data_IF_823686472049
#
_entry.id   IF_823686472049
#
_cell.length_a   1.000
_cell.length_b   1.000
_cell.length_c   1.000
_cell.angle_alpha   90.00
_cell.angle_beta   90.00
_cell.angle_gamma   90.00
#
_symmetry.space_group_name_H-M   'P 1'
#
loop_
_entity.id
_entity.type
_entity.pdbx_description
1 polymer ?
#
# COMPACT_ATOMS: atom_id res chain seq x y z
N UNK A 1 -30.87 19.28 31.53
CA UNK A 1 -31.19 18.17 30.87
C UNK A 1 -30.07 17.25 30.25
N UNK A 2 -29.35 16.63 30.41
CA UNK A 2 -29.03 15.20 31.02
C UNK A 2 -29.56 14.20 29.58
N UNK A 3 -28.67 13.75 28.97
CA UNK A 3 -27.43 13.12 29.19
C UNK A 3 -26.45 12.83 27.86
N UNK A 4 -24.99 12.97 27.85
CA UNK A 4 -24.14 12.29 28.90
C UNK A 4 -23.29 10.56 27.96
N UNK A 5 -22.67 10.48 27.27
CA UNK A 5 -21.62 9.36 27.33
C UNK A 5 -21.94 8.18 25.97
N UNK A 6 -21.34 7.31 25.52
CA UNK A 6 -19.60 6.64 25.48
C UNK A 6 -19.28 6.58 23.97
N UNK A 7 -18.12 6.65 24.13
CA UNK A 7 -16.95 6.16 23.01
C UNK A 7 -17.04 4.51 22.43
N UNK A 8 -16.55 4.35 21.71
CA UNK A 8 -15.73 3.45 20.93
C UNK A 8 -15.46 3.16 19.85
N UNK A 9 -14.35 3.03 19.16
CA UNK A 9 -13.58 2.56 18.14
C UNK A 9 -14.10 0.94 17.56
N UNK A 10 -14.43 0.61 16.48
CA UNK A 10 -13.76 -0.69 15.72
C UNK A 10 -13.74 -1.19 14.48
N UNK A 11 -12.92 -1.58 13.78
CA UNK A 11 -12.93 -1.62 11.79
C UNK A 11 -13.67 -2.42 11.16
N UNK A 12 -13.48 -2.27 10.19
CA UNK A 12 -13.96 -2.75 8.63
C UNK A 12 -14.21 -2.32 7.72
N UNK A 13 -13.94 -2.42 6.76
CA UNK A 13 -13.57 -3.72 5.71
C UNK A 13 -13.46 -2.63 4.20
N UNK A 14 -12.82 -3.02 3.03
CA UNK A 14 -12.79 -2.32 2.04
C UNK A 14 -12.00 -3.26 1.30
N UNK A 15 -12.33 -4.59 0.38
CA UNK A 15 -11.83 -5.75 -0.57
C UNK A 15 -11.51 -5.10 -1.54
N UNK A 16 -10.47 -5.40 -1.97
CA UNK A 16 -9.53 -5.41 -3.09
C UNK A 16 -9.49 -6.82 -4.25
N UNK A 17 -10.34 -6.68 -4.94
CA UNK A 17 -10.25 -8.04 -5.49
C UNK A 17 -8.98 -7.96 -6.41
N UNK A 18 -8.43 -9.44 -6.06
CA UNK A 18 -6.94 -9.54 -7.34
C UNK A 18 -7.38 -10.58 -8.67
N UNK A 19 -7.68 -9.99 -9.03
CA UNK A 19 -7.54 -10.16 -10.89
C UNK A 19 -6.06 -11.52 -11.27
N UNK A 20 -6.44 -12.52 -11.05
CA UNK A 20 -5.63 -13.44 -11.70
C UNK A 20 -5.65 -13.61 -13.27
N UNK A 21 -4.48 -12.80 -13.84
CA UNK A 21 -4.72 -13.42 -14.99
C UNK A 21 -3.96 -14.73 -15.52
N UNK A 22 -4.72 -15.70 -15.87
CA UNK A 22 -4.34 -17.10 -16.36
C UNK A 22 -3.65 -17.12 -17.45
N UNK A 23 -2.41 -17.36 -18.14
CA UNK A 23 -1.82 -17.85 -19.37
C UNK A 23 -1.39 -19.03 -19.29
N UNK A 24 -1.94 -20.25 -19.83
CA UNK A 24 -1.52 -21.69 -19.90
C UNK A 24 -0.25 -21.33 -21.20
N UNK A 25 1.53 -21.72 -20.89
CA UNK A 25 1.49 -23.17 -21.98
C UNK A 25 2.29 -24.32 -21.52
N UNK A 26 2.32 -25.09 -21.71
CA UNK A 26 2.27 -26.62 -21.55
C UNK A 26 4.00 -26.93 -21.77
N UNK A 27 4.53 -27.84 -20.96
CA UNK A 27 4.87 -29.14 -21.29
C UNK A 27 5.37 -30.01 -20.23
N UNK A 28 4.77 -31.19 -19.94
CA UNK A 28 5.07 -32.24 -19.02
C UNK A 28 6.12 -32.97 -18.94
N UNK A 29 6.83 -33.66 -17.94
CA UNK A 29 7.34 -34.91 -17.98
C UNK A 29 8.51 -34.44 -17.14
N UNK A 30 9.08 -35.53 -16.16
CA UNK A 30 8.66 -36.73 -15.62
C UNK A 30 9.38 -37.11 -14.27
N UNK A 31 9.15 -37.08 -13.23
CA UNK A 31 9.98 -37.27 -11.80
C UNK A 31 9.98 -38.91 -11.68
N UNK A 32 10.52 -39.76 -12.12
CA UNK A 32 11.03 -41.12 -11.77
C UNK A 32 11.78 -41.31 -10.71
N UNK A 33 11.05 -41.84 -9.65
CA UNK A 33 11.64 -42.35 -8.32
C UNK A 33 12.16 -43.87 -9.23
N UNK A 34 13.05 -44.11 -8.26
CA UNK A 34 13.55 -45.29 -7.84
C UNK A 34 14.32 -45.74 -6.73
N UNK A 35 12.98 -46.32 -6.30
CA UNK A 35 13.21 -47.30 -4.76
C UNK A 35 12.20 -48.14 -4.92
N UNK A 36 12.61 -49.76 -4.48
CA UNK A 36 11.98 -50.43 -4.97
C UNK A 36 11.73 -51.18 -6.02
N UNK A 37 12.83 -52.18 -6.27
CA UNK A 37 12.44 -53.89 -6.89
C UNK A 37 13.50 -54.52 -6.31
N UNK A 38 12.95 -55.45 -5.30
CA UNK A 38 12.66 -56.60 -4.99
C UNK A 38 13.83 -57.54 -5.84
N UNK A 39 14.45 -58.30 -5.00
CA UNK A 39 14.50 -59.54 -4.63
C UNK A 39 13.84 -60.71 -5.41
N UNK A 40 14.51 -60.92 -6.26
CA UNK A 40 14.83 -62.32 -6.80
C UNK A 40 15.49 -63.12 -7.59
N UNK A 41 16.71 -63.61 -6.54
CA UNK A 41 16.93 -64.64 -7.60
C UNK A 41 18.20 -65.42 -6.72
N UNK A 42 17.63 -66.26 -6.17
CA UNK A 42 18.33 -67.81 -5.58
C UNK A 42 17.71 -69.46 -6.37
N UNK A 43 18.41 -69.50 -6.24
CA UNK A 43 18.35 -71.06 -6.61
C UNK A 43 18.83 -71.38 -8.22
N UNK A 44 20.16 -71.99 -8.16
CA UNK A 44 20.54 -73.12 -9.24
C UNK A 44 20.86 -74.14 -8.78
N UNK A 45 20.92 -75.05 -7.95
CA UNK A 45 21.19 -76.21 -7.55
C UNK A 45 21.71 -77.10 -8.34
N UNK A 46 23.54 -77.64 -8.19
CA UNK A 46 23.52 -79.16 -8.47
C UNK A 46 24.63 -79.52 -7.27
N UNK A 47 24.34 -80.43 -6.74
CA UNK A 47 25.08 -81.28 -5.91
C UNK A 47 26.08 -83.05 -6.33
N UNK A 48 26.48 -82.65 -5.19
CA UNK A 48 27.70 -84.24 -5.05
C UNK A 48 28.18 -85.08 -6.33
N UNK A 49 29.78 -85.35 -5.89
CA UNK A 49 29.99 -86.56 -5.60
C UNK A 49 31.06 -86.80 -4.64
N UNK A 50 30.94 -88.03 -3.98
CA UNK A 50 31.76 -88.55 -3.00
C UNK A 50 32.33 -89.81 -3.92
N UNK A 51 33.60 -90.10 -4.22
CA UNK A 51 34.55 -91.32 -4.03
C UNK A 51 33.84 -92.70 -5.00
N UNK A 52 34.40 -93.72 -5.58
CA UNK A 52 35.68 -94.33 -4.86
C UNK A 52 36.27 -94.55 -6.22
N UNK A 53 37.85 -95.39 -5.96
CA UNK A 53 38.68 -96.23 -6.35
C UNK A 53 38.93 -97.15 -7.89
N UNK A 54 39.83 -97.31 -8.13
CA UNK A 54 40.77 -98.69 -8.76
C UNK A 54 42.07 -98.88 -8.14
N UNK A 55 42.42 -99.53 -7.31
CA UNK A 55 42.84 -101.17 -8.09
C UNK A 55 44.21 -100.60 -8.60
N UNK A 56 45.27 -101.27 -8.09
CA UNK A 56 45.93 -102.80 -7.76
C UNK A 56 46.72 -102.91 -9.01
N UNK A 57 48.30 -103.34 -8.73
CA UNK A 57 49.38 -104.00 -9.70
C UNK A 57 49.99 -104.61 -8.55
N UNK A 58 50.20 -105.18 -8.21
CA UNK A 58 50.95 -106.27 -7.55
C UNK A 58 51.09 -107.38 -8.58
N UNK A 59 52.17 -108.46 -8.59
CA UNK A 59 53.89 -108.26 -7.87
C UNK A 59 54.70 -108.61 -8.42
N UNK A 60 55.27 -109.83 -8.80
CA UNK A 60 55.98 -110.78 -7.66
C UNK A 60 57.40 -110.85 -6.73
N UNK A 61 57.71 -111.42 -5.34
CA UNK A 61 58.18 -112.53 -4.90
C UNK A 61 60.21 -112.49 -5.07
N UNK A 62 60.67 -112.94 -3.71
CA UNK A 62 61.56 -114.15 -3.21
C UNK A 62 61.80 -113.02 -1.99
N UNK A 63 62.12 -114.18 -0.84
CA UNK A 63 61.74 -115.56 -0.35
C UNK A 63 62.40 -115.53 1.12
N UNK A 64 61.54 -115.96 2.02
CA UNK A 64 61.96 -116.46 3.16
C UNK A 64 62.76 -117.98 3.30
N UNK A 65 63.62 -118.01 4.52
CA UNK A 65 63.54 -118.86 5.53
C UNK A 65 64.11 -118.68 7.44
N UNK A 66 63.07 -118.60 7.99
CA UNK A 66 62.64 -119.68 9.02
C UNK A 66 63.66 -120.21 10.24
N UNK A 67 62.97 -120.43 11.25
CA UNK A 67 63.26 -121.46 12.58
C UNK A 67 63.80 -120.51 13.54
N UNK A 68 64.01 -120.74 14.85
CA UNK A 68 62.75 -121.35 15.54
C UNK A 68 63.34 -121.44 17.24
N UNK A 69 62.62 -121.09 18.01
CA UNK A 69 62.74 -121.75 19.27
C UNK A 69 64.18 -121.32 20.62
N UNK A 70 63.95 -121.52 21.80
CA UNK A 70 65.27 -120.74 23.11
C UNK A 70 65.65 -121.71 23.32
N UNK A 71 67.09 -121.66 24.46
CA UNK A 71 66.43 -121.46 25.63
C UNK A 71 67.93 -120.70 26.37
N UNK A 72 68.51 -120.55 27.54
CA UNK A 72 68.26 -120.00 28.98
C UNK A 72 69.47 -119.38 29.60
N UNK A 73 69.17 -118.63 30.56
CA UNK A 73 70.25 -118.60 31.38
C UNK A 73 71.54 -117.88 31.72
N UNK A 74 71.85 -117.70 32.95
CA UNK A 74 73.27 -117.58 34.03
C UNK A 74 74.15 -116.84 33.18
N UNK A 75 74.16 -115.01 33.54
CA UNK A 75 75.23 -114.61 34.68
C UNK A 75 76.55 -114.64 33.95
N UNK A 76 77.46 -113.92 34.64
CA UNK A 76 77.65 -113.19 35.51
C UNK A 76 78.08 -111.41 35.49
N UNK A 77 77.89 -110.74 36.60
CA UNK A 77 78.92 -109.10 37.17
C UNK A 77 79.85 -109.15 36.83
N UNK A 78 79.60 -108.00 35.95
CA UNK A 78 80.77 -106.73 36.38
C UNK A 78 80.35 -105.62 36.60
N UNK A 79 81.12 -105.14 37.83
CA UNK A 79 80.53 -103.52 37.77
C UNK A 79 81.07 -103.14 36.43
N UNK A 80 79.73 -101.63 36.27
CA UNK A 80 80.44 -100.84 35.60
C UNK A 80 79.19 -99.69 35.21
N UNK A 81 79.41 -99.27 36.46
CA UNK A 81 78.74 -97.47 36.01
C UNK A 81 77.61 -97.04 35.12
N UNK A 82 77.10 -96.70 35.02
CA UNK A 82 75.68 -96.27 34.25
C UNK A 82 76.58 -95.48 33.24
N UNK A 83 76.76 -95.49 32.06
CA UNK A 83 77.23 -94.80 31.47
C UNK A 83 76.89 -93.33 31.24
N UNK A 84 77.85 -92.68 31.50
CA UNK A 84 77.86 -90.59 31.56
C UNK A 84 76.77 -90.19 30.17
N UNK A 85 76.49 -90.85 28.83
CA UNK A 85 75.45 -90.66 27.86
C UNK A 85 74.42 -91.00 28.02
N UNK A 86 74.22 -91.70 28.63
CA UNK A 86 72.53 -92.13 29.33
C UNK A 86 72.27 -91.06 30.08
N UNK A 87 72.90 -90.46 31.18
CA UNK A 87 72.16 -89.22 31.75
C UNK A 87 72.06 -88.12 30.87
N UNK A 88 73.38 -87.69 30.26
CA UNK A 88 73.75 -86.58 29.44
C UNK A 88 72.35 -87.01 28.13
N UNK A 89 71.75 -88.05 27.91
CA UNK A 89 70.66 -88.41 26.81
C UNK A 89 69.53 -87.69 27.62
N UNK A 90 69.17 -88.40 28.91
CA UNK A 90 67.88 -87.82 29.54
C UNK A 90 67.90 -85.95 29.66
N UNK A 91 69.50 -85.66 29.65
CA UNK A 91 69.44 -84.48 30.19
C UNK A 91 68.94 -83.55 28.65
N UNK A 92 69.39 -84.02 27.64
CA UNK A 92 69.30 -83.60 26.57
C UNK A 92 67.42 -83.68 26.05
N UNK A 93 66.89 -84.76 26.43
CA UNK A 93 65.76 -85.22 26.10
C UNK A 93 64.77 -83.99 26.97
N UNK A 94 65.04 -83.83 28.25
CA UNK A 94 64.32 -83.11 29.17
C UNK A 94 64.91 -81.01 28.20
N UNK A 95 66.24 -80.77 28.10
CA UNK A 95 66.08 -79.84 27.24
C UNK A 95 65.05 -79.42 26.00
N UNK A 96 65.13 -80.82 25.08
CA UNK A 96 63.94 -80.95 24.15
C UNK A 96 62.35 -80.73 24.78
N UNK A 97 61.76 -81.31 25.67
CA UNK A 97 60.69 -81.21 25.83
C UNK A 97 60.17 -79.65 26.51
N UNK A 98 61.16 -78.99 27.34
CA UNK A 98 61.64 -77.67 27.92
C UNK A 98 61.09 -76.93 26.65
N UNK A 99 62.27 -76.96 25.40
CA UNK A 99 61.81 -76.13 24.01
C UNK A 99 60.66 -76.53 23.62
N UNK A 100 60.17 -77.89 23.38
CA UNK A 100 58.79 -77.99 23.15
C UNK A 100 57.63 -76.99 23.70
N UNK A 101 57.28 -77.05 25.14
CA UNK A 101 56.68 -76.40 26.05
C UNK A 101 56.64 -74.62 25.16
N UNK A 102 57.99 -74.04 25.42
CA UNK A 102 58.24 -72.75 24.43
C UNK A 102 57.74 -73.02 23.24
N UNK A 103 57.74 -73.77 22.34
CA UNK A 103 57.47 -73.65 20.49
C UNK A 103 55.40 -73.58 21.17
N UNK A 104 54.77 -74.66 22.50
CA UNK A 104 53.68 -74.26 22.19
C UNK A 104 52.82 -73.01 22.46
N UNK A 105 53.96 -72.44 23.86
CA UNK A 105 53.51 -70.96 24.26
C UNK A 105 53.30 -70.33 22.84
N UNK A 106 54.46 -70.22 22.06
CA UNK A 106 54.68 -69.38 20.99
C UNK A 106 53.84 -69.55 20.10
N UNK A 107 53.11 -70.43 19.86
CA UNK A 107 52.16 -71.18 19.07
C UNK A 107 50.72 -70.57 19.61
N UNK A 108 50.32 -70.74 20.55
CA UNK A 108 49.30 -69.89 21.50
C UNK A 108 49.05 -68.17 21.22
N UNK A 109 50.82 -67.58 21.63
CA UNK A 109 51.05 -66.50 21.52
C UNK A 109 50.36 -65.98 20.16
N UNK A 110 51.50 -66.91 18.87
CA UNK A 110 51.16 -66.66 17.59
C UNK A 110 49.61 -66.39 17.11
N UNK A 111 48.49 -67.28 17.96
CA UNK A 111 47.06 -67.52 17.59
C UNK A 111 46.59 -66.42 17.41
N UNK A 112 46.98 -65.79 19.52
CA UNK A 112 46.32 -64.87 19.59
C UNK A 112 46.32 -63.41 18.88
N UNK A 113 47.48 -63.19 18.42
CA UNK A 113 48.54 -62.19 17.57
C UNK A 113 47.17 -62.35 16.60
N UNK A 114 47.01 -63.72 15.81
CA UNK A 114 46.44 -63.30 14.68
C UNK A 114 44.61 -63.54 14.72
N UNK A 115 44.38 -63.58 15.79
CA UNK A 115 43.09 -62.97 16.38
C UNK A 115 43.01 -61.22 16.02
N UNK A 116 44.04 -60.75 17.12
CA UNK A 116 44.18 -59.37 17.37
C UNK A 116 44.66 -58.63 15.47
N UNK A 117 45.00 -59.50 14.94
CA UNK A 117 45.30 -58.73 13.34
C UNK A 117 43.80 -58.30 12.93
N UNK A 118 42.89 -59.78 12.50
CA UNK A 118 41.78 -60.61 12.04
C UNK A 118 40.86 -59.42 12.76
N UNK A 119 40.90 -58.84 14.00
CA UNK A 119 39.83 -57.82 14.60
C UNK A 119 40.47 -56.31 13.80
N UNK A 120 41.75 -55.69 14.02
CA UNK A 120 42.43 -54.42 13.51
C UNK A 120 42.09 -54.92 12.06
N UNK A 121 42.25 -55.50 11.42
CA UNK A 121 41.26 -55.51 9.74
C UNK A 121 40.02 -55.12 9.71
N UNK A 122 39.27 -55.66 10.78
CA UNK A 122 37.65 -55.47 10.54
C UNK A 122 37.28 -54.12 11.26
N UNK A 123 38.02 -53.72 11.99
CA UNK A 123 37.62 -52.30 12.54
C UNK A 123 38.84 -51.08 11.23
N UNK A 124 39.41 -51.65 10.68
CA UNK A 124 40.07 -50.68 9.40
C UNK A 124 38.72 -50.85 8.57
N UNK A 125 38.70 -51.64 8.00
CA UNK A 125 37.71 -51.55 7.37
C UNK A 125 36.58 -51.05 7.32
N UNK A 126 35.45 -50.81 8.55
CA UNK A 126 34.28 -50.29 9.31
C UNK A 126 34.73 -48.96 9.11
N UNK A 127 35.84 -48.27 9.78
CA UNK A 127 36.62 -46.94 9.83
C UNK A 127 36.90 -46.92 8.36
N UNK A 128 37.16 -47.31 7.08
CA UNK A 128 36.92 -46.62 5.81
C UNK A 128 35.92 -46.29 5.65
N UNK A 129 34.55 -47.67 5.04
CA UNK A 129 33.38 -47.08 5.54
C UNK A 129 33.07 -46.14 5.83
N UNK A 130 33.20 -45.50 7.00
CA UNK A 130 32.34 -44.00 7.64
C UNK A 130 33.49 -42.67 7.21
N UNK A 131 34.56 -43.24 6.97
CA UNK A 131 35.30 -41.90 5.99
C UNK A 131 34.47 -41.67 4.39
N UNK A 132 34.55 -43.13 4.03
CA UNK A 132 33.74 -42.72 2.50
C UNK A 132 32.59 -41.52 2.96
N UNK A 133 31.44 -42.28 3.82
CA UNK A 133 30.62 -42.00 4.24
C UNK A 133 30.49 -39.74 4.68
N UNK A 134 31.64 -39.74 5.42
CA UNK A 134 31.61 -38.72 5.67
C UNK A 134 32.05 -37.88 4.69
N UNK A 135 33.47 -38.07 3.92
CA UNK A 135 33.59 -37.53 2.70
C UNK A 135 32.66 -36.76 1.52
N UNK A 136 31.30 -38.02 1.39
CA UNK A 136 30.47 -37.69 0.50
C UNK A 136 29.43 -36.56 1.30
N UNK A 137 29.03 -36.89 2.58
CA UNK A 137 28.59 -35.64 3.70
C UNK A 137 29.21 -34.14 3.51
N UNK A 138 30.07 -34.48 3.62
CA UNK A 138 31.24 -32.94 3.55
C UNK A 138 31.00 -32.30 2.22
N UNK A 139 31.22 -32.95 1.08
CA UNK A 139 31.04 -32.58 -0.22
C UNK A 139 30.04 -31.97 -0.17
N UNK A 140 28.46 -32.84 -0.50
CA UNK A 140 27.17 -32.20 -0.10
C UNK A 140 27.03 -30.97 0.37
N UNK A 141 27.83 -31.05 2.02
CA UNK A 141 27.87 -29.33 2.68
C UNK A 141 28.28 -28.17 1.92
N UNK A 142 28.98 -28.49 1.60
CA UNK A 142 30.36 -27.71 0.27
C UNK A 142 29.57 -27.04 -0.66
N UNK A 143 28.60 -28.45 -1.32
CA UNK A 143 27.56 -27.60 -2.71
C UNK A 143 26.90 -26.83 -2.08
N UNK A 144 26.12 -27.07 -0.74
CA UNK A 144 25.17 -26.71 -0.06
C UNK A 144 25.16 -24.48 0.21
N UNK A 145 26.73 -25.00 0.42
CA UNK A 145 27.28 -23.56 0.94
C UNK A 145 27.83 -22.88 -0.28
N UNK A 146 28.32 -23.02 -1.63
CA UNK A 146 28.20 -22.24 -2.20
C UNK A 146 27.01 -22.09 -3.35
N UNK A 147 26.08 -22.59 -3.34
CA UNK A 147 24.50 -22.34 -3.70
C UNK A 147 23.77 -21.01 -2.68
N UNK A 148 24.08 -21.18 -1.60
CA UNK A 148 23.52 -20.28 -0.36
C UNK A 148 24.77 -18.73 -0.13
N UNK A 149 26.00 -19.26 -1.11
CA UNK A 149 26.83 -18.30 -0.83
C UNK A 149 26.47 -17.50 -2.51
N UNK A 150 26.06 -17.57 -3.83
CA UNK A 150 25.19 -16.98 -4.61
C UNK A 150 24.28 -16.59 -4.50
N UNK A 151 22.73 -16.84 -4.21
CA UNK A 151 21.98 -16.31 -3.63
C UNK A 151 22.23 -15.28 -2.50
N UNK A 152 22.79 -14.96 -1.73
CA UNK A 152 23.82 -14.22 -0.91
C UNK A 152 24.26 -13.16 -1.57
N UNK A 153 24.82 -12.75 -2.74
CA UNK A 153 25.51 -11.82 -3.52
C UNK A 153 24.34 -11.61 -4.32
N UNK A 154 23.52 -12.34 -4.78
CA UNK A 154 22.23 -11.81 -5.93
C UNK A 154 21.30 -10.81 -4.54
N UNK A 155 21.16 -11.29 -3.57
CA UNK A 155 20.47 -10.43 -2.63
C UNK A 155 21.09 -9.62 -2.43
N UNK A 156 22.29 -9.01 -1.80
CA UNK A 156 23.38 -8.34 -1.40
C UNK A 156 22.89 -7.19 -2.92
N UNK A 157 23.12 -7.65 -3.99
CA UNK A 157 22.79 -6.74 -5.64
C UNK A 157 21.69 -6.41 -5.75
N UNK A 158 20.65 -6.76 -5.52
CA UNK A 158 19.55 -6.37 -5.29
C UNK A 158 19.06 -5.27 -4.33
N UNK A 159 19.68 -5.35 -2.99
CA UNK A 159 19.43 -4.37 -1.68
C UNK A 159 20.24 -3.18 -2.24
N UNK A 160 21.33 -3.52 -3.03
CA UNK A 160 21.89 -2.48 -3.64
C UNK A 160 21.24 -1.39 -4.73
N UNK A 161 20.56 -2.11 -5.32
CA UNK A 161 19.83 -1.61 -6.29
C UNK A 161 18.33 -0.68 -5.81
N UNK A 162 17.70 -1.39 -5.02
CA UNK A 162 16.74 -0.93 -4.40
C UNK A 162 17.26 0.42 -3.11
N UNK A 163 17.81 0.41 -2.65
CA UNK A 163 18.76 1.69 -2.19
C UNK A 163 18.72 2.91 -2.82
N UNK A 164 19.17 2.88 -4.09
CA UNK A 164 19.78 3.29 -5.22
C UNK A 164 18.23 3.86 -5.97
N UNK A 165 17.35 3.28 -5.87
CA UNK A 165 15.75 3.77 -6.00
C UNK A 165 15.25 3.86 -5.31
N UNK A 166 15.07 3.92 -3.88
CA UNK A 166 14.70 4.92 -2.74
C UNK A 166 15.46 5.95 -3.18
N UNK A 167 16.70 6.39 -2.95
CA UNK A 167 17.13 7.59 -2.66
C UNK A 167 16.78 8.53 -4.54
N UNK A 168 16.65 8.15 -5.49
CA UNK A 168 16.57 8.95 -6.05
C UNK A 168 14.68 9.23 -6.38
N UNK A 169 13.61 8.17 -5.72
CA UNK A 169 12.15 8.38 -5.63
C UNK A 169 12.24 9.17 -4.18
N UNK A 170 13.32 9.82 -3.37
CA UNK A 170 13.02 10.58 -2.07
C UNK A 170 13.39 12.38 -2.68
N UNK A 171 14.20 12.29 -3.41
CA UNK A 171 14.23 13.44 -4.28
C UNK A 171 13.40 14.14 -5.42
N UNK A 172 12.78 12.96 -6.14
CA UNK A 172 11.71 13.24 -6.72
C UNK A 172 10.99 13.76 -5.84
N UNK A 173 10.51 13.00 -4.58
CA UNK A 173 9.01 13.25 -4.33
C UNK A 173 9.66 14.53 -3.04
N UNK A 174 10.50 15.31 -2.10
CA UNK A 174 11.03 16.13 -1.90
C UNK A 174 10.98 17.87 -3.17
N UNK A 175 10.91 16.92 -4.36
CA UNK A 175 10.63 18.16 -5.53
C UNK A 175 9.37 18.38 -5.46
N UNK A 176 8.75 17.50 -5.42
CA UNK A 176 7.26 17.79 -5.93
C UNK A 176 6.25 18.24 -4.70
N UNK A 177 6.76 18.00 -3.42
CA UNK A 177 6.43 19.09 -2.39
C UNK A 177 6.37 20.35 -2.30
N UNK A 178 7.97 20.85 -2.92
CA UNK A 178 8.20 22.05 -2.76
C UNK A 178 7.30 22.88 -3.98
N UNK A 179 7.39 22.35 -5.05
CA UNK A 179 6.26 22.58 -6.17
C UNK A 179 4.86 22.87 -6.14
N UNK A 180 4.18 21.97 -4.92
CA UNK A 180 2.90 21.84 -4.67
C UNK A 180 2.92 23.05 -3.55
N UNK A 181 3.51 22.98 -2.75
CA UNK A 181 3.81 24.41 -1.70
C UNK A 181 3.66 25.44 -2.39
N UNK A 182 4.62 25.65 -3.66
CA UNK A 182 4.46 26.83 -4.28
C UNK A 182 3.40 27.35 -5.11
N UNK A 183 2.88 26.21 -5.82
CA UNK A 183 1.27 26.24 -6.15
C UNK A 183 0.30 26.43 -5.58
N UNK A 184 0.30 25.79 -4.01
CA UNK A 184 -0.96 26.11 -3.41
C UNK A 184 -0.72 27.60 -2.90
N UNK A 185 0.31 28.22 -2.47
CA UNK A 185 0.22 29.87 -2.48
C UNK A 185 -0.01 30.55 -3.14
N UNK A 186 0.23 30.19 -5.00
CA UNK A 186 -0.13 30.96 -6.13
C UNK A 186 -1.53 30.89 -6.22
N UNK A 187 -2.31 29.83 -6.00
CA UNK A 187 -3.90 29.60 -6.15
C UNK A 187 -4.61 30.62 -5.00
N UNK A 188 -4.05 30.88 -3.57
CA UNK A 188 -4.51 31.57 -2.43
C UNK A 188 -4.33 32.92 -3.05
N UNK A 189 -3.42 33.05 -3.42
CA UNK A 189 -2.88 34.51 -3.81
C UNK A 189 -3.74 35.26 -4.96
N UNK A 190 -3.84 34.01 -6.15
CA UNK A 190 -4.93 34.43 -7.35
C UNK A 190 -6.29 34.13 -6.64
N UNK A 191 -7.26 33.85 -5.58
CA UNK A 191 -8.01 33.25 -5.51
C UNK A 191 -7.96 34.98 -4.89
N UNK A 192 -7.90 35.44 -3.57
CA UNK A 192 -7.66 36.56 -2.85
C UNK A 192 -7.75 37.92 -3.88
N UNK A 193 -6.86 38.24 -4.98
CA UNK A 193 -6.93 39.03 -6.20
C UNK A 193 -8.40 39.02 -6.65
N UNK A 194 -8.62 37.85 -6.92
CA UNK A 194 -10.48 37.55 -7.63
C UNK A 194 -10.91 37.94 -6.70
N UNK A 195 -11.37 37.76 -5.91
CA UNK A 195 -12.61 37.95 -4.66
C UNK A 195 -12.75 39.30 -4.39
N UNK A 196 -11.47 40.03 -4.00
CA UNK A 196 -11.15 41.40 -4.31
C UNK A 196 -11.59 42.17 -5.34
N UNK A 197 -11.69 41.61 -6.68
CA UNK A 197 -11.87 42.26 -8.09
C UNK A 197 -13.30 42.05 -8.06
N UNK A 198 -13.83 41.03 -8.02
CA UNK A 198 -15.08 41.07 -8.06
C UNK A 198 -16.12 41.66 -7.07
N UNK A 199 -15.96 41.62 -5.45
CA UNK A 199 -16.35 42.78 -4.93
C UNK A 199 -16.22 44.10 -5.86
N UNK A 200 -14.81 44.69 -5.54
CA UNK A 200 -15.09 45.85 -6.45
C UNK A 200 -15.56 46.12 -7.93
N UNK A 201 -15.87 45.17 -8.83
CA UNK A 201 -16.54 44.99 -9.58
C UNK A 201 -17.99 45.28 -9.58
N UNK A 202 -18.73 44.69 -8.78
CA UNK A 202 -20.22 44.49 -8.02
C UNK A 202 -20.49 46.56 -7.65
N UNK A 203 -19.40 46.77 -6.99
CA UNK A 203 -19.78 47.99 -6.48
C UNK A 203 -19.76 49.34 -7.36
N UNK A 204 -18.84 48.88 -8.23
CA UNK A 204 -18.72 50.10 -9.88
C UNK A 204 -19.65 49.67 -10.78
N UNK A 205 -20.47 48.02 -10.76
CA UNK A 205 -21.26 47.80 -11.59
C UNK A 205 -22.80 48.65 -10.68
N UNK A 206 -23.53 48.48 -9.24
CA UNK A 206 -24.18 49.27 -8.62
C UNK A 206 -24.01 50.41 -8.46
N UNK A 207 -22.87 51.48 -8.47
CA UNK A 207 -22.50 52.72 -8.92
C UNK A 207 -23.11 53.20 -10.13
N UNK A 208 -22.90 52.75 -11.00
CA UNK A 208 -23.05 52.96 -12.62
C UNK A 208 -24.44 52.87 -12.82
N UNK A 209 -24.77 51.88 -12.09
CA UNK A 209 -26.57 52.03 -12.36
C UNK A 209 -27.40 52.72 -11.38
N UNK A 210 -26.69 53.72 -10.37
CA UNK A 210 -27.31 54.55 -9.77
C UNK A 210 -27.11 56.08 -10.63
N UNK A 211 -25.87 56.00 -10.61
CA UNK A 211 -25.46 57.66 -11.99
C UNK A 211 -26.28 56.63 -12.87
N UNK A 212 -26.80 56.39 -13.80
CA UNK A 212 -27.43 56.06 -14.87
C UNK A 212 -29.50 56.22 -14.70
N UNK A 213 -29.98 55.94 -13.32
CA UNK A 213 -30.95 55.98 -12.46
C UNK A 213 -31.45 57.21 -12.15
N UNK A 214 -30.30 58.07 -11.37
CA UNK A 214 -30.06 59.10 -11.01
C UNK A 214 -30.78 60.66 -11.68
N UNK A 215 -31.43 60.14 -13.10
CA UNK A 215 -32.01 61.42 -13.71
C UNK A 215 -33.36 60.54 -14.29
N UNK A 216 -34.12 59.81 -13.31
CA UNK A 216 -35.12 58.60 -13.76
C UNK A 216 -36.46 58.87 -12.34
N UNK A 217 -37.58 59.08 -12.52
CA UNK A 217 -38.42 58.56 -12.19
C UNK A 217 -39.63 58.07 -12.20
N UNK A 218 -40.01 57.15 -11.62
CA UNK A 218 -41.43 56.35 -11.65
C UNK A 218 -42.72 56.72 -11.14
N UNK A 219 -43.36 56.85 -12.01
CA UNK A 219 -44.80 57.01 -11.82
C UNK A 219 -46.18 55.76 -11.39
N UNK A 220 -47.03 56.09 -10.60
CA UNK A 220 -47.73 54.90 -10.43
C UNK A 220 -48.70 55.06 -10.41
N UNK A 221 -50.05 54.47 -10.80
CA UNK A 221 -51.07 54.17 -11.01
C UNK A 221 -51.99 55.81 -11.60
N UNK A 222 -51.10 56.29 -12.99
CA UNK A 222 -51.38 56.57 -14.10
C UNK A 222 -52.44 55.53 -15.03
N UNK A 223 -54.08 56.06 -15.64
CA UNK A 223 -54.48 54.96 -15.87
C UNK A 223 -53.87 54.79 -17.55
N UNK A 224 -53.91 53.31 -17.65
CA UNK A 224 -53.39 52.98 -18.87
C UNK A 224 -54.10 53.46 -20.13
N UNK A 225 -53.99 53.76 -21.72
CA UNK A 225 -55.04 53.61 -22.69
C UNK A 225 -54.07 53.06 -23.53
N UNK A 226 -54.41 52.13 -24.76
CA UNK A 226 -54.06 51.39 -25.53
C UNK A 226 -53.23 52.47 -26.86
N UNK A 227 -53.57 53.54 -26.73
CA UNK A 227 -52.60 54.85 -27.78
C UNK A 227 -52.16 55.71 -27.22
N UNK A 228 -51.59 55.38 -25.80
CA UNK A 228 -51.02 56.16 -24.96
C UNK A 228 -49.62 56.84 -24.74
N UNK A 229 -49.79 58.62 -25.35
CA UNK A 229 -48.19 59.43 -25.05
C UNK A 229 -48.02 59.45 -23.85
N UNK A 230 -47.28 58.42 -23.41
CA UNK A 230 -46.62 58.57 -22.04
C UNK A 230 -45.75 59.89 -21.69
N UNK A 231 -45.74 60.06 -22.64
CA UNK A 231 -44.85 61.60 -22.28
C UNK A 231 -45.79 62.56 -22.24
N UNK A 232 -47.15 62.54 -23.05
CA UNK A 232 -47.97 63.80 -22.63
C UNK A 232 -48.49 63.39 -21.28
N UNK A 233 -49.02 62.07 -21.30
CA UNK A 233 -49.63 61.36 -19.76
C UNK A 233 -48.51 62.26 -18.68
N UNK A 234 -47.20 61.81 -18.31
CA UNK A 234 -46.19 62.67 -17.67
C UNK A 234 -46.39 64.23 -17.45
N UNK A 235 -46.36 64.53 -18.53
CA UNK A 235 -46.19 66.15 -18.62
C UNK A 235 -48.04 66.61 -17.74
N UNK A 236 -48.77 66.07 -18.55
CA UNK A 236 -50.48 66.47 -17.47
C UNK A 236 -50.64 66.18 -16.71
N UNK A 237 -49.90 65.03 -15.76
CA UNK A 237 -49.97 64.39 -14.60
C UNK A 237 -49.31 65.38 -13.60
N UNK A 238 -47.77 66.06 -14.21
CA UNK A 238 -46.83 67.37 -13.40
C UNK A 238 -48.46 68.25 -13.45
N UNK A 239 -48.72 68.77 -14.65
CA UNK A 239 -49.29 69.95 -14.47
C UNK A 239 -50.66 69.71 -13.47
N UNK A 240 -51.44 68.79 -12.90
CA UNK A 240 -52.71 68.59 -12.22
C UNK A 240 -52.38 68.28 -10.90
N UNK A 241 -51.69 67.25 -11.09
CA UNK A 241 -51.40 66.32 -9.70
C UNK A 241 -50.64 66.58 -8.97
N UNK A 242 -49.18 67.28 -9.93
CA UNK A 242 -48.34 67.89 -8.87
C UNK A 242 -47.95 69.51 -8.84
N UNK A 243 -49.16 69.97 -9.29
CA UNK A 243 -48.89 71.46 -9.29
C UNK A 243 -47.92 72.50 -9.57
N UNK A 244 -47.50 71.64 -10.99
CA UNK A 244 -46.36 72.45 -11.77
C UNK A 244 -47.00 73.28 -13.66
N UNK A 245 -47.68 74.01 -13.04
CA UNK A 245 -47.67 74.98 -14.45
C UNK A 245 -46.65 74.76 -15.35
N UNK A 246 -46.60 75.43 -16.50
CA UNK A 246 -46.14 74.88 -18.16
C UNK A 246 -44.36 74.51 -17.35
N UNK A 247 -45.36 72.61 -17.51
CA UNK A 247 -43.97 72.03 -17.42
C UNK A 247 -43.33 71.99 -18.58
N UNK A 248 -43.84 72.21 -20.10
CA UNK A 248 -43.24 71.58 -21.35
C UNK A 248 -42.35 72.88 -21.55
N UNK A 249 -42.35 73.85 -20.95
CA UNK A 249 -41.05 75.00 -20.98
C UNK A 249 -40.27 74.84 -20.00
N UNK A 250 -40.60 74.59 -18.89
CA UNK A 250 -39.26 74.41 -17.84
C UNK A 250 -38.65 73.28 -17.62
N UNK A 251 -39.35 71.95 -18.04
CA UNK A 251 -38.65 71.02 -17.17
C UNK A 251 -38.73 69.87 -18.48
N UNK A 252 -37.08 69.01 -18.82
CA UNK A 252 -37.46 68.81 -20.25
C UNK A 252 -37.17 67.23 -19.74
N UNK A 253 -38.07 66.89 -20.36
CA UNK A 253 -38.19 64.80 -20.29
C UNK A 253 -37.44 64.16 -21.92
N UNK A 254 -36.50 63.72 -21.58
CA UNK A 254 -35.99 62.84 -22.56
C UNK A 254 -36.46 61.46 -23.10
N UNK A 255 -37.23 60.85 -21.95
CA UNK A 255 -38.43 59.49 -22.44
C UNK A 255 -38.96 59.30 -21.81
N UNK A 256 -40.41 59.36 -22.04
CA UNK A 256 -41.56 58.44 -21.22
C UNK A 256 -41.74 57.25 -21.54
N UNK A 257 -41.84 56.02 -20.53
CA UNK A 257 -42.55 54.40 -21.58
C UNK A 257 -42.84 53.59 -19.55
N UNK A 258 -44.02 53.13 -19.94
CA UNK A 258 -44.76 51.91 -19.15
C UNK A 258 -43.35 51.17 -19.06
N UNK A 259 -43.38 50.57 -18.37
CA UNK A 259 -42.45 49.31 -17.45
C UNK A 259 -43.34 48.14 -17.06
N UNK A 260 -42.85 47.13 -17.82
CA UNK A 260 -43.15 45.80 -17.56
C UNK A 260 -44.14 45.45 -18.85
N UNK A 261 -44.88 44.14 -18.67
CA UNK A 261 -45.23 43.34 -19.32
C UNK A 261 -47.28 44.24 -19.18
N UNK A 262 -48.02 44.08 -20.09
CA UNK A 262 -49.66 44.68 -19.63
C UNK A 262 -50.08 43.28 -18.54
N UNK A 263 -50.57 43.93 -18.11
CA UNK A 263 -52.07 42.98 -17.20
C UNK A 263 -52.76 42.89 -16.34
N UNK A 264 -53.09 42.55 -15.26
CA UNK A 264 -54.37 43.23 -14.19
C UNK A 264 -53.94 44.26 -13.78
N UNK A 265 -52.53 44.87 -13.54
CA UNK A 265 -52.15 46.02 -12.50
C UNK A 265 -51.70 47.42 -13.58
N UNK A 266 -52.30 48.20 -13.82
CA UNK A 266 -51.42 49.44 -14.00
C UNK A 266 -50.16 49.52 -13.93
N UNK A 267 -49.84 49.47 -15.00
CA UNK A 267 -48.17 49.63 -15.16
C UNK A 267 -47.57 50.58 -14.96
N UNK A 268 -46.72 50.95 -13.84
CA UNK A 268 -45.90 52.42 -13.77
C UNK A 268 -45.42 53.44 -15.17
N UNK A 269 -45.21 54.54 -15.50
CA UNK A 269 -44.40 54.96 -16.14
C UNK A 269 -43.20 55.14 -15.74
N UNK A 270 -42.09 55.02 -16.65
CA UNK A 270 -40.90 55.54 -15.98
C UNK A 270 -40.27 56.75 -16.70
N UNK A 271 -39.90 57.38 -16.38
CA UNK A 271 -39.76 59.10 -17.07
C UNK A 271 -37.85 59.25 -16.76
N UNK A 272 -37.51 59.68 -18.08
CA UNK A 272 -36.15 60.26 -17.57
C UNK A 272 -36.53 61.54 -17.94
N UNK A 273 -35.78 62.66 -17.30
CA UNK A 273 -35.29 64.22 -17.13
C UNK A 273 -34.24 64.21 -18.09
N UNK A 274 -34.05 65.43 -18.43
CA UNK A 274 -32.71 66.40 -19.04
C UNK A 274 -31.63 66.35 -18.15
N UNK A 275 -32.15 66.44 -16.60
CA UNK A 275 -31.29 66.39 -15.51
C UNK A 275 -31.87 65.78 -14.09
N UNK A 276 -31.10 66.00 -13.19
CA UNK A 276 -30.76 65.74 -11.81
C UNK A 276 -31.74 66.66 -11.22
N UNK A 277 -31.31 67.82 -11.64
CA UNK A 277 -31.88 69.03 -10.90
C UNK A 277 -33.63 69.34 -11.14
N UNK A 278 -33.84 68.92 -12.71
CA UNK A 278 -35.08 68.69 -13.13
C UNK A 278 -35.64 67.91 -12.52
N UNK A 279 -35.33 66.69 -12.29
CA UNK A 279 -36.03 65.73 -12.01
C UNK A 279 -36.74 65.92 -10.41
N UNK A 280 -35.59 66.27 -9.78
CA UNK A 280 -35.46 66.68 -7.88
C UNK A 280 -36.41 67.94 -8.16
N UNK A 281 -36.77 68.80 -8.94
CA UNK A 281 -38.08 69.83 -8.95
C UNK A 281 -39.17 68.95 -9.13
N UNK A 282 -39.44 68.37 -9.47
CA UNK A 282 -40.77 67.07 -10.26
C UNK A 282 -40.52 66.60 -8.85
N UNK A 283 -39.88 65.47 -7.81
CA UNK A 283 -39.73 64.71 -7.16
C UNK A 283 -40.41 65.36 -5.65
N UNK A 284 -39.52 66.76 -5.51
CA UNK A 284 -40.56 67.80 -4.97
C UNK A 284 -41.58 67.86 -4.23
N UNK A 285 -42.04 68.09 -5.50
CA UNK A 285 -43.91 68.51 -5.34
C UNK A 285 -44.60 66.76 -5.44
N UNK A 286 -44.28 65.95 -4.92
CA UNK A 286 -44.62 65.04 -4.59
C UNK A 286 -45.73 64.81 -3.60
N UNK A 287 -45.23 66.07 -2.59
CA UNK A 287 -45.89 65.95 -1.23
C UNK A 287 -47.54 66.40 -1.88
N UNK A 288 -47.59 67.09 -2.86
CA UNK A 288 -48.89 67.24 -3.10
C UNK A 288 -49.68 65.97 -3.60
N UNK A 289 -48.96 65.16 -4.03
CA UNK A 289 -50.04 63.53 -4.54
C UNK A 289 -50.30 62.90 -3.11
N UNK A 290 -50.28 63.99 -2.02
CA UNK A 290 -50.91 63.04 -0.37
C UNK A 290 -52.22 62.78 -0.55
N UNK A 291 -53.05 61.91 0.02
CA UNK A 291 -54.45 61.73 -0.37
C UNK A 291 -55.31 61.56 -1.40
N UNK A 292 -53.95 60.95 -2.77
CA UNK A 292 -54.69 60.50 -3.39
C UNK A 292 -53.92 59.03 -3.86
N UNK A 293 -54.40 58.56 -5.29
CA UNK A 293 -53.59 57.47 -5.28
C UNK A 293 -52.61 57.11 -5.97
N UNK A 294 -52.35 58.11 -6.44
CA UNK A 294 -50.87 58.39 -7.53
C UNK A 294 -49.56 58.65 -6.88
N UNK A 295 -48.58 57.96 -6.58
CA UNK A 295 -47.00 57.49 -6.06
C UNK A 295 -46.27 58.09 -7.27
N UNK A 296 -44.91 58.96 -6.78
CA UNK A 296 -43.99 58.98 -7.33
C UNK A 296 -42.44 58.46 -6.90
N UNK A 297 -41.55 57.82 -7.49
CA UNK A 297 -40.42 57.18 -6.54
C UNK A 297 -39.00 57.45 -7.52
N UNK A 298 -38.20 57.53 -6.88
CA UNK A 298 -36.98 57.42 -7.96
C UNK A 298 -36.61 55.87 -8.34
N UNK A 299 -36.00 55.93 -9.16
CA UNK A 299 -35.92 54.37 -10.15
C UNK A 299 -34.23 54.10 -9.37
N UNK A 300 -34.28 52.93 -8.48
CA UNK A 300 -33.21 52.34 -7.76
C UNK A 300 -33.14 50.93 -8.46
N UNK A 301 -31.08 50.67 -8.45
CA UNK A 301 -31.02 49.30 -8.62
C UNK A 301 -31.59 48.33 -7.79
N UNK A 302 -31.96 47.12 -8.70
CA UNK A 302 -32.90 45.94 -8.06
C UNK A 302 -31.72 45.41 -6.70
N UNK A 303 -31.09 45.68 -6.54
CA UNK A 303 -29.89 45.62 -5.31
C UNK A 303 -30.42 46.47 -4.08
N UNK A 304 -30.18 47.97 -4.32
CA UNK A 304 -30.52 48.55 -3.10
C UNK A 304 -32.24 48.73 -2.86
N UNK A 305 -32.62 48.56 -3.95
CA UNK A 305 -34.59 48.12 -3.54
C UNK A 305 -34.24 46.69 -2.72
N UNK A 306 -33.97 45.49 -2.78
CA UNK A 306 -33.51 44.65 -1.92
C UNK A 306 -33.05 45.12 -0.49
N UNK A 307 -32.17 45.97 -0.20
CA UNK A 307 -31.36 46.19 0.74
C UNK A 307 -32.55 47.37 1.36
N UNK A 308 -32.80 48.22 0.74
CA UNK A 308 -34.06 49.13 1.43
C UNK A 308 -35.33 48.42 2.26
N UNK A 309 -35.85 47.11 1.23
CA UNK A 309 -36.59 46.25 1.83
C UNK A 309 -36.51 45.74 3.10
N UNK A 310 -35.43 45.34 3.12
CA UNK A 310 -34.73 44.76 4.51
C UNK A 310 -34.82 45.69 5.99
N UNK A 311 -34.59 47.08 5.35
CA UNK A 311 -34.70 47.97 6.70
C UNK A 311 -36.06 48.72 6.38
N UNK A 312 -37.09 48.28 5.77
CA UNK A 312 -38.24 49.14 5.95
C UNK A 312 -38.63 48.86 7.41
N UNK A 313 -38.76 47.48 8.31
CA UNK A 313 -39.58 47.81 9.38
C UNK A 313 -38.84 48.28 9.99
N UNK A 314 -37.27 48.45 10.16
CA UNK A 314 -36.70 49.47 11.31
C UNK A 314 -37.08 50.79 10.99
N UNK A 315 -36.44 51.60 9.54
CA UNK A 315 -37.31 52.41 9.45
C UNK A 315 -39.07 53.06 9.82
N UNK A 316 -39.62 52.21 9.71
CA UNK A 316 -41.46 52.18 10.35
C UNK A 316 -41.05 52.75 12.17
N UNK A 317 -40.54 51.70 12.83
CA UNK A 317 -40.27 51.76 14.31
C UNK A 317 -39.48 52.75 14.62
N UNK A 318 -38.55 53.54 13.70
CA UNK A 318 -37.47 55.09 14.30
C UNK A 318 -38.94 55.99 13.88
N UNK A 319 -39.98 56.04 12.59
CA UNK A 319 -40.67 56.69 12.78
C UNK A 319 -41.56 56.97 13.65
N UNK A 320 -42.21 55.61 13.80
CA UNK A 320 -43.34 55.62 14.99
C UNK A 320 -42.97 55.86 16.63
N UNK A 321 -41.28 55.53 17.01
CA UNK A 321 -40.65 56.65 17.67
C UNK A 321 -41.03 58.21 17.70
N UNK A 322 -41.33 58.75 16.70
CA UNK A 322 -40.93 60.10 16.62
C UNK A 322 -39.67 60.70 15.92
N UNK A 323 -38.58 59.52 15.15
CA UNK A 323 -37.34 60.22 14.64
C UNK A 323 -37.65 60.17 13.78
N UNK A 324 -37.24 61.61 12.76
CA UNK A 324 -36.82 61.90 11.50
C UNK A 324 -36.33 60.84 10.67
N UNK A 325 -36.38 59.62 10.20
CA UNK A 325 -35.61 58.49 9.63
C UNK A 325 -36.18 58.81 8.11
N UNK A 326 -35.34 58.43 7.25
CA UNK A 326 -35.10 58.34 6.00
C UNK A 326 -34.08 57.31 5.36
N UNK A 327 -34.28 57.15 4.09
CA UNK A 327 -33.17 56.52 3.24
C UNK A 327 -32.40 57.22 2.62
N UNK A 328 -30.99 57.00 2.21
CA UNK A 328 -29.78 57.67 1.68
C UNK A 328 -29.25 56.54 1.29
N UNK A 329 -29.17 56.39 -0.16
CA UNK A 329 -29.05 55.35 -1.08
C UNK A 329 -29.44 53.87 -0.18
N UNK A 330 -28.90 53.02 0.15
CA UNK A 330 -29.65 51.80 0.64
C UNK A 330 -29.20 52.17 2.41
N UNK A 331 -28.88 52.96 2.84
CA UNK A 331 -28.84 53.42 4.66
C UNK A 331 -29.83 53.81 5.12
N UNK A 332 -30.36 53.59 6.64
CA UNK A 332 -31.20 54.59 7.18
C UNK A 332 -30.17 55.83 7.50
N UNK A 333 -30.93 56.98 7.60
CA UNK A 333 -29.99 58.18 8.46
C UNK A 333 -31.41 58.64 9.34
N UNK A 334 -31.26 59.10 10.16
CA UNK A 334 -32.09 59.62 11.67
C UNK A 334 -30.89 61.25 11.82
N UNK A 335 -31.85 62.26 11.61
CA UNK A 335 -31.40 63.52 12.44
C UNK A 335 -30.21 63.96 11.85
N UNK A 336 -29.42 63.59 10.32
CA UNK A 336 -28.96 63.56 9.61
C UNK A 336 -27.49 63.16 9.66
N UNK A 337 -27.58 61.45 10.62
CA UNK A 337 -26.56 60.74 10.71
C UNK A 337 -26.57 58.99 10.25
N UNK A 338 -25.90 58.84 9.75
CA UNK A 338 -26.02 57.38 9.12
C UNK A 338 -26.34 57.04 11.13
N UNK A 339 -27.75 55.81 10.66
CA UNK A 339 -28.16 54.98 11.93
C UNK A 339 -27.73 53.62 11.21
N UNK A 340 -26.65 53.26 12.48
CA UNK A 340 -25.57 51.92 12.50
C UNK A 340 -26.92 51.13 13.74
N UNK A 341 -27.07 50.15 13.47
CA UNK A 341 -28.09 49.22 14.16
C UNK A 341 -26.82 48.69 15.36
#
# INVERSE_FOLDING_TARGET
>A
MTNVNNSNTSASGLSHQNILQYNPDSSYLSIVNPSLQYAQQMQSFQPFQQTPHQQMVQPPFCSTPNMVHPPPNSSPSMMSQRPVWVDELFTNMRHIETRLDKLDQIGILVSSMNMKVIQVEQETKSLSERLAAVEISTQYVSDQYEDQKTKCNELKSSVINIEKTINTQHSDVSSVEKKNDSTEKEIEQSFEKMKNLNEKMREDLLDTQIKSNIENLVFYNIPEKDDEDCLEESLIFCEKNLKMPNMRESIQILKANRMGNKGERIRPILVKFGSFKQREEVRKNGKNLKDTNFGISEQLPGEIQKRRKTLLPELKKLRDEGHKAYFVRDKIHVGGKEYKK
#
